data_IF_370521038611
#
_entry.id   IF_370521038611
#
_cell.length_a   1.000
_cell.length_b   1.000
_cell.length_c   1.000
_cell.angle_alpha   90.00
_cell.angle_beta   90.00
_cell.angle_gamma   90.00
#
_symmetry.space_group_name_H-M   'P 1'
#
loop_
_entity.id
_entity.type
_entity.pdbx_description
1 polymer ?
#
# COMPACT_ATOMS: atom_id res chain seq x y z
N UNK A 1 -6.26 8.00 15.01
CA UNK A 1 -5.98 6.13 15.13
C UNK A 1 -7.14 5.82 15.45
N UNK A 2 -7.03 4.70 14.52
CA UNK A 2 -7.67 3.63 13.77
C UNK A 2 -6.59 1.95 14.09
N UNK A 3 -6.88 1.00 15.15
CA UNK A 3 -6.69 -0.42 14.96
C UNK A 3 -7.12 -1.38 14.86
N UNK A 4 -6.77 -2.46 14.30
CA UNK A 4 -7.61 -3.48 13.26
C UNK A 4 -7.09 -4.72 13.39
N UNK A 5 -7.79 -5.46 14.04
CA UNK A 5 -7.32 -6.87 14.00
C UNK A 5 -6.96 -7.54 12.91
N UNK A 6 -5.82 -7.92 11.86
CA UNK A 6 -6.34 -8.45 10.54
C UNK A 6 -5.96 -10.03 11.03
N UNK A 7 -5.52 -9.84 11.95
CA UNK A 7 -4.63 -11.94 12.15
C UNK A 7 -5.22 -12.94 13.23
N UNK A 8 -4.20 -14.05 13.41
CA UNK A 8 -5.01 -14.79 14.45
C UNK A 8 -5.63 -15.57 13.79
N UNK A 9 -5.43 -17.12 14.37
CA UNK A 9 -6.19 -18.49 14.21
C UNK A 9 -7.50 -18.18 13.11
N UNK A 10 -8.26 -17.53 14.17
CA UNK A 10 -9.74 -17.86 13.63
C UNK A 10 -10.11 -16.56 12.65
N UNK A 11 -9.43 -15.71 12.02
CA UNK A 11 -9.18 -14.58 11.65
C UNK A 11 -9.04 -14.98 10.02
N UNK A 12 -10.73 -14.87 9.45
CA UNK A 12 -10.34 -15.00 7.77
C UNK A 12 -10.19 -14.21 7.12
N UNK A 13 -9.73 -12.88 7.43
CA UNK A 13 -8.74 -12.05 6.63
C UNK A 13 -7.24 -12.86 6.68
N UNK A 14 -6.79 -13.48 7.65
CA UNK A 14 -5.74 -14.63 7.54
C UNK A 14 -5.90 -15.98 6.88
N UNK A 15 -7.03 -16.68 7.22
CA UNK A 15 -7.13 -17.62 6.50
C UNK A 15 -7.22 -18.13 4.74
N UNK A 16 -7.70 -16.65 4.30
CA UNK A 16 -7.52 -16.10 3.27
C UNK A 16 -6.40 -15.78 2.14
N UNK A 17 -5.23 -16.27 3.05
CA UNK A 17 -4.04 -15.72 2.74
C UNK A 17 -3.51 -16.40 1.45
N UNK A 18 -4.09 -17.57 0.97
CA UNK A 18 -3.77 -18.76 -0.20
C UNK A 18 -4.98 -18.47 -1.13
N UNK A 19 -5.71 -17.39 -1.50
CA UNK A 19 -6.80 -17.49 -2.54
C UNK A 19 -6.46 -16.46 -3.28
N UNK A 20 -5.21 -16.40 -3.98
CA UNK A 20 -4.56 -15.55 -5.28
C UNK A 20 -5.44 -13.94 -5.40
N UNK A 21 -5.55 -13.23 -4.28
CA UNK A 21 -6.61 -12.31 -4.48
C UNK A 21 -5.19 -11.16 -4.59
N UNK A 22 -5.60 -9.88 -5.52
CA UNK A 22 -4.41 -8.81 -5.20
C UNK A 22 -4.16 -8.55 -4.36
N UNK A 23 -4.70 -8.74 -3.42
CA UNK A 23 -4.09 -8.29 -1.93
C UNK A 23 -3.02 -9.06 -1.20
N UNK A 24 -2.22 -8.61 -0.62
CA UNK A 24 -0.49 -8.89 -0.37
C UNK A 24 -0.73 -9.20 1.56
N UNK A 25 -0.86 -8.40 2.22
CA UNK A 25 -0.55 -8.35 3.38
C UNK A 25 -1.47 -9.21 4.37
N UNK A 26 -2.02 -10.45 3.96
CA UNK A 26 -3.03 -11.21 4.46
C UNK A 26 -2.35 -12.19 6.11
N UNK A 27 -0.70 -11.95 6.18
CA UNK A 27 -0.01 -12.60 7.11
C UNK A 27 -0.36 -10.84 8.69
N UNK A 28 -0.68 -10.24 8.53
CA UNK A 28 -0.33 -9.06 9.31
C UNK A 28 -1.23 -9.17 10.07
N UNK A 29 -0.74 -9.29 11.47
CA UNK A 29 -1.54 -9.38 12.84
C UNK A 29 -2.63 -8.15 12.89
N UNK A 30 -1.82 -7.16 13.17
CA UNK A 30 -2.83 -5.98 13.47
C UNK A 30 -2.21 -4.30 12.39
N UNK A 31 -3.45 -3.87 12.23
CA UNK A 31 -2.84 -2.64 10.95
C UNK A 31 -3.25 -1.34 11.99
N UNK A 32 -1.96 -0.73 11.83
CA UNK A 32 -2.99 0.69 12.51
C UNK A 32 -2.78 2.07 11.23
N UNK A 33 -3.74 2.64 11.67
CA UNK A 33 -3.80 3.71 10.87
C UNK A 33 -3.88 5.48 11.34
N UNK A 34 -3.14 5.74 11.47
CA UNK A 34 -2.79 7.18 12.06
C UNK A 34 -3.02 8.30 11.64
N UNK A 35 -3.96 9.27 11.51
CA UNK A 35 -4.21 10.38 10.67
C UNK A 35 -3.69 11.67 11.59
N UNK A 36 -3.09 12.59 11.09
CA UNK A 36 -2.78 13.51 11.88
C UNK A 36 -3.57 15.20 10.89
N UNK A 37 -4.62 15.47 12.21
CA UNK A 37 -5.23 16.74 11.47
C UNK A 37 -4.57 17.90 11.80
N UNK A 38 -4.14 18.98 11.44
CA UNK A 38 -3.42 20.27 11.95
C UNK A 38 -4.51 21.63 11.17
N UNK A 39 -4.23 22.91 11.92
CA UNK A 39 -4.60 24.11 11.48
C UNK A 39 -4.26 24.07 9.97
N UNK A 40 -5.09 24.92 9.29
CA UNK A 40 -4.36 25.82 8.17
C UNK A 40 -2.62 26.21 8.96
N UNK A 41 -2.12 26.48 7.54
CA UNK A 41 -0.52 27.13 7.79
C UNK A 41 0.46 26.37 7.62
N UNK A 42 1.38 26.75 7.02
CA UNK A 42 2.28 25.79 6.58
C UNK A 42 3.31 25.74 7.93
N UNK A 43 3.57 26.19 8.97
CA UNK A 43 4.06 25.63 10.16
C UNK A 43 3.49 24.49 10.36
N UNK A 44 2.34 24.48 10.47
CA UNK A 44 1.47 23.22 10.98
C UNK A 44 1.47 22.05 10.17
N UNK A 45 1.84 22.43 8.95
CA UNK A 45 1.85 21.35 7.82
C UNK A 45 3.26 20.59 8.19
N UNK A 46 3.92 21.57 8.13
CA UNK A 46 5.62 20.84 8.08
C UNK A 46 5.52 20.49 9.95
N UNK A 47 5.06 20.31 10.16
CA UNK A 47 5.06 19.66 12.12
C UNK A 47 4.23 18.44 11.84
N UNK A 48 3.20 18.19 11.15
CA UNK A 48 2.30 17.40 10.86
C UNK A 48 3.29 16.02 10.11
N UNK A 49 3.84 16.53 8.91
CA UNK A 49 4.75 15.80 7.89
C UNK A 49 5.96 15.36 8.58
N UNK A 50 7.14 16.24 9.67
CA UNK A 50 7.77 15.66 10.43
C UNK A 50 7.35 14.34 11.41
N UNK A 51 6.09 14.71 12.18
CA UNK A 51 5.32 13.74 13.27
C UNK A 51 5.04 12.28 12.14
N UNK A 52 4.44 12.53 11.24
CA UNK A 52 4.16 11.30 10.39
C UNK A 52 5.09 10.62 10.02
N UNK A 53 5.91 11.14 9.33
CA UNK A 53 7.65 10.52 9.13
C UNK A 53 8.46 9.93 10.17
N UNK A 54 8.00 10.75 11.14
CA UNK A 54 8.66 10.11 12.70
C UNK A 54 8.43 8.88 13.00
N UNK A 55 6.55 8.62 12.83
CA UNK A 55 5.78 7.61 13.42
C UNK A 55 6.42 6.22 12.47
N UNK A 56 6.12 6.73 10.57
CA UNK A 56 6.93 5.43 9.84
C UNK A 56 8.34 4.81 10.05
N UNK A 57 9.19 5.79 10.05
CA UNK A 57 10.30 5.62 10.77
C UNK A 57 10.41 4.86 11.47
N UNK A 58 10.10 4.46 12.82
CA UNK A 58 9.60 4.07 14.22
C UNK A 58 8.73 2.47 13.88
N UNK A 59 7.72 2.87 13.41
CA UNK A 59 6.62 1.81 13.13
C UNK A 59 7.30 0.52 12.38
N UNK A 60 7.70 0.67 11.05
CA UNK A 60 7.31 0.19 9.97
C UNK A 60 9.58 0.42 9.74
N UNK A 61 9.95 -0.80 8.85
CA UNK A 61 11.10 -0.71 8.55
C UNK A 61 12.44 -1.33 8.75
N UNK A 62 13.49 -2.03 8.74
CA UNK A 62 14.21 -3.02 9.03
C UNK A 62 14.47 -2.94 10.57
N UNK A 63 14.85 -1.77 10.94
CA UNK A 63 15.55 -1.61 12.52
C UNK A 63 13.86 -1.71 13.31
N UNK A 64 13.12 -1.50 12.59
CA UNK A 64 11.63 -1.18 13.59
C UNK A 64 11.60 -2.60 14.48
N UNK A 65 11.08 -2.60 15.67
CA UNK A 65 10.52 -3.32 16.99
C UNK A 65 9.12 -3.89 16.13
N UNK A 66 8.42 -3.61 15.15
CA UNK A 66 6.81 -3.90 14.65
C UNK A 66 6.77 -4.04 13.76
N UNK A 67 7.08 -3.87 12.49
CA UNK A 67 7.38 -4.59 11.09
C UNK A 67 8.54 -4.15 10.54
N UNK A 68 8.98 -5.15 9.76
CA UNK A 68 10.49 -5.40 9.03
C UNK A 68 10.36 -4.54 7.71
N UNK A 69 9.37 -4.81 7.30
CA UNK A 69 8.79 -3.12 5.77
C UNK A 69 7.78 -2.53 6.30
N UNK A 70 7.54 -1.91 5.38
CA UNK A 70 6.03 -1.23 5.13
C UNK A 70 5.58 -1.86 4.09
N UNK A 71 4.08 -1.81 5.38
CA UNK A 71 3.15 -2.54 4.63
C UNK A 71 1.77 -1.90 5.01
N UNK A 72 1.40 -1.12 3.43
CA UNK A 72 0.16 0.16 3.41
C UNK A 72 -0.94 -0.83 2.91
N UNK A 73 -2.32 0.09 3.36
CA UNK A 73 -3.50 -0.57 2.70
C UNK A 73 -4.03 0.69 1.78
N UNK A 74 -5.13 0.01 0.82
CA UNK A 74 -4.81 1.26 -0.27
C UNK A 74 -5.68 2.65 0.12
N UNK A 75 -7.08 2.06 1.42
CA UNK A 75 -7.79 3.56 1.69
C UNK A 75 -6.68 4.03 2.56
N UNK A 76 -5.63 3.67 3.00
CA UNK A 76 -4.56 4.22 4.31
C UNK A 76 -3.10 5.10 2.94
N UNK A 77 -3.71 5.23 1.99
CA UNK A 77 -2.56 5.75 1.28
C UNK A 77 -2.38 7.01 1.58
N UNK A 78 -1.29 7.47 1.80
CA UNK A 78 -0.29 8.77 1.61
C UNK A 78 1.01 9.04 0.99
N UNK A 79 1.34 10.20 0.92
CA UNK A 79 3.09 10.06 0.62
C UNK A 79 2.82 10.74 -1.05
N UNK A 80 3.75 9.87 -1.77
CA UNK A 80 3.95 9.91 -3.31
C UNK A 80 2.65 8.73 -3.97
N UNK A 81 1.66 8.85 -4.96
CA UNK A 81 0.44 8.88 -5.13
C UNK A 81 1.18 7.91 -7.03
N UNK A 82 1.82 8.17 -6.99
CA UNK A 82 2.76 7.54 -8.22
C UNK A 82 2.87 5.86 -8.65
N UNK A 83 2.21 5.57 -7.79
CA UNK A 83 2.13 3.68 -7.60
C UNK A 83 2.78 2.80 -8.71
N UNK A 84 3.53 3.94 -10.15
CA UNK A 84 4.11 3.21 -10.86
C UNK A 84 5.69 3.38 -10.14
N UNK A 85 6.40 3.81 -9.44
CA UNK A 85 7.43 3.69 -8.71
C UNK A 85 7.43 2.59 -7.63
N UNK A 86 8.58 1.98 -7.86
CA UNK A 86 9.32 0.85 -7.09
C UNK A 86 9.11 1.22 -5.77
N UNK A 87 9.65 2.27 -5.25
CA UNK A 87 9.38 2.80 -3.93
C UNK A 87 7.98 2.94 -3.01
N UNK A 88 7.15 2.98 -4.10
CA UNK A 88 5.98 2.95 -3.87
C UNK A 88 4.93 1.68 -3.94
N UNK A 89 4.47 0.94 -4.84
CA UNK A 89 4.56 -0.32 -5.19
C UNK A 89 4.70 -1.24 -4.19
N UNK A 90 6.05 -1.73 -3.69
CA UNK A 90 6.74 -2.65 -2.82
C UNK A 90 5.78 -2.30 -1.37
N UNK A 91 4.90 -1.36 -1.02
CA UNK A 91 4.75 -0.62 0.14
C UNK A 91 3.27 -1.26 0.35
N UNK A 92 2.72 -1.55 -1.03
CA UNK A 92 1.47 -2.15 -1.69
C UNK A 92 1.44 -3.44 -1.66
N UNK A 93 2.52 -4.10 -2.42
CA UNK A 93 2.43 -5.13 -3.28
C UNK A 93 3.73 -6.20 -2.48
N UNK A 94 3.55 -7.59 -2.50
CA UNK A 94 4.79 -8.66 -1.79
C UNK A 94 5.77 -8.60 -2.57
N UNK A 95 5.44 -8.81 -3.81
CA UNK A 95 6.69 -8.71 -4.87
C UNK A 95 6.74 -8.31 -5.69
N UNK A 96 7.64 -8.36 -6.99
CA UNK A 96 7.33 -7.47 -8.33
C UNK A 96 6.38 -8.36 -8.97
N UNK A 97 6.39 -9.84 -8.72
CA UNK A 97 5.93 -10.61 -9.61
C UNK A 97 4.43 -10.45 -9.23
N UNK A 98 3.66 -10.19 -8.62
CA UNK A 98 2.43 -10.28 -7.90
C UNK A 98 2.00 -8.42 -8.65
N UNK A 99 3.18 -7.78 -8.81
CA UNK A 99 2.79 -6.19 -9.12
C UNK A 99 2.66 -6.22 -10.85
N UNK A 100 3.39 -6.84 -11.19
CA UNK A 100 3.44 -7.51 -12.88
C UNK A 100 2.37 -8.38 -13.36
N UNK A 101 2.11 -9.02 -12.82
CA UNK A 101 1.06 -9.86 -12.98
C UNK A 101 -0.46 -9.36 -13.35
N UNK A 102 -0.54 -8.16 -12.50
CA UNK A 102 -1.60 -7.09 -11.97
C UNK A 102 -1.46 -6.06 -13.00
N UNK A 103 0.17 -5.62 -14.10
CA UNK A 103 0.01 -4.58 -14.61
C UNK A 103 -0.13 -5.08 -15.67
N UNK A 104 0.06 -6.56 -16.17
CA UNK A 104 -0.46 -7.43 -17.28
C UNK A 104 -2.03 -7.40 -17.40
N UNK A 105 -2.77 -8.05 -16.21
CA UNK A 105 -4.36 -7.60 -16.28
C UNK A 105 -4.91 -6.29 -16.57
N UNK A 106 -4.48 -5.51 -16.41
CA UNK A 106 -4.73 -4.19 -16.72
C UNK A 106 -4.61 -3.69 -17.70
N UNK A 107 -3.17 -4.41 -18.69
CA UNK A 107 -2.95 -3.90 -19.90
C UNK A 107 -3.73 -5.04 -20.66
N UNK A 108 -4.19 -5.60 -20.49
CA UNK A 108 -5.04 -6.38 -21.37
C UNK A 108 -6.67 -5.93 -21.14
N UNK A 109 -7.32 -5.08 -20.00
CA UNK A 109 -8.64 -5.16 -19.52
C UNK A 109 -8.89 -3.71 -20.11
N UNK A 110 -8.02 -3.03 -19.52
CA UNK A 110 -8.05 -1.35 -19.83
C UNK A 110 -6.86 -0.84 -21.12
N UNK A 111 -6.21 -0.65 -21.95
CA UNK A 111 -5.72 -0.90 -22.96
C UNK A 111 -5.07 0.92 -23.26
N UNK A 112 -6.10 1.45 -23.51
CA UNK A 112 -6.70 2.95 -23.53
C UNK A 112 -6.33 3.69 -22.44
N UNK A 113 -6.73 2.85 -20.91
CA UNK A 113 -6.60 3.59 -19.68
C UNK A 113 -7.69 4.79 -19.23
N UNK A 114 -8.86 4.32 -19.56
CA UNK A 114 -10.39 4.71 -19.55
C UNK A 114 -10.87 4.54 -18.45
N UNK A 115 -10.51 3.41 -17.38
CA UNK A 115 -10.57 3.56 -16.04
C UNK A 115 -9.57 3.42 -15.26
N UNK A 116 -8.52 4.58 -15.83
CA UNK A 116 -7.40 4.78 -15.16
C UNK A 116 -7.77 6.37 -14.73
N UNK A 117 -7.85 7.08 -13.73
CA UNK A 117 -8.50 8.21 -13.93
C UNK A 117 -7.04 9.05 -12.98
N UNK A 118 -5.84 8.46 -12.06
CA UNK A 118 -4.77 8.88 -11.51
C UNK A 118 -3.63 8.12 -11.33
N UNK A 119 -2.52 8.14 -11.49
CA UNK A 119 -1.56 7.78 -11.23
C UNK A 119 -1.35 6.91 -10.38
N UNK A 120 -2.01 6.85 -9.15
CA UNK A 120 -1.95 5.77 -8.08
C UNK A 120 -2.69 4.33 -8.36
N UNK A 121 -2.27 3.78 -9.89
CA UNK A 121 -3.20 2.64 -10.52
C UNK A 121 -2.07 1.59 -10.47
N UNK A 122 -1.58 0.69 -10.20
CA UNK A 122 -0.61 -0.32 -11.04
C UNK A 122 -0.63 -0.37 -12.57
N UNK A 123 0.70 0.02 -12.73
CA UNK A 123 1.16 0.00 -14.28
C UNK A 123 0.46 -0.64 -14.91
N UNK A 124 0.13 -0.38 -15.91
CA UNK A 124 -0.14 -1.25 -17.38
C UNK A 124 0.55 -1.34 -18.20
N UNK A 125 0.82 -2.99 -18.11
CA UNK A 125 2.08 -3.52 -19.08
C UNK A 125 1.61 -3.84 -20.00
N UNK A 126 1.66 -3.43 -21.51
CA UNK A 126 1.96 -4.01 -22.82
C UNK A 126 2.00 -5.39 -22.76
N UNK A 127 0.73 -6.69 -22.80
CA UNK A 127 0.82 -8.25 -23.68
C UNK A 127 1.03 -7.97 -24.89
N UNK A 128 2.59 -7.73 -25.41
CA UNK A 128 2.70 -7.82 -27.47
C UNK A 128 1.19 -8.96 -27.38
N UNK A 129 0.78 -9.03 -28.38
CA UNK A 129 -0.42 -10.20 -28.70
C UNK A 129 -0.12 -11.49 -28.52
N UNK A 130 -0.83 -12.50 -27.81
CA UNK A 130 -1.00 -13.96 -27.60
C UNK A 130 -1.32 -14.19 -28.90
#
# INVERSE_FOLDING_TARGET
>A
MQVQCFGGANSRFYLNKENDTSYSWRDTSVVQTLDCFHELGDKYKEYAEKWQAKNDSIMAGPSSPFSKQVRRLLWGSYGDWDLGKQEVWEDYYEDAEKYQKLGRARGKADPNGTFTANVFAVSAIETKGA
#
